data_IF_113165165366
#
_entry.id   IF_113165165366
#
_cell.length_a   1.000
_cell.length_b   1.000
_cell.length_c   1.000
_cell.angle_alpha   90.00
_cell.angle_beta   90.00
_cell.angle_gamma   90.00
#
_symmetry.space_group_name_H-M   'P 1'
#
loop_
_entity.id
_entity.type
_entity.pdbx_description
1 polymer ?
#
# COMPACT_ATOMS: atom_id res chain seq x y z
N UNK A 1 -30.97 -55.87 15.78
CA UNK A 1 -30.18 -55.53 15.13
C UNK A 1 -28.90 -56.62 14.84
N UNK A 2 -28.17 -56.69 14.09
CA UNK A 2 -26.64 -57.47 13.62
C UNK A 2 -25.54 -56.94 14.41
N UNK A 3 -24.39 -57.70 14.48
CA UNK A 3 -22.85 -56.95 15.40
C UNK A 3 -22.51 -55.70 14.39
N UNK A 4 -22.57 -55.75 12.89
CA UNK A 4 -22.06 -55.07 12.23
C UNK A 4 -22.90 -53.04 12.68
N UNK A 5 -23.93 -53.41 12.67
CA UNK A 5 -24.76 -51.82 12.91
C UNK A 5 -24.81 -51.78 14.50
N UNK A 6 -24.12 -52.95 15.22
CA UNK A 6 -23.56 -52.58 16.70
C UNK A 6 -22.28 -51.82 16.85
N UNK A 7 -21.28 -52.36 15.99
CA UNK A 7 -20.00 -51.63 15.85
C UNK A 7 -20.19 -49.95 15.53
N UNK A 8 -21.03 -49.85 14.12
CA UNK A 8 -21.19 -48.58 14.28
C UNK A 8 -22.03 -47.75 15.12
N UNK A 9 -22.72 -48.37 15.98
CA UNK A 9 -23.59 -47.36 16.87
C UNK A 9 -22.46 -47.35 18.36
N UNK A 10 -21.70 -48.38 18.54
CA UNK A 10 -20.47 -47.98 19.37
C UNK A 10 -20.11 -46.86 19.30
N UNK A 11 -19.16 -46.65 18.06
CA UNK A 11 -18.90 -45.53 17.77
C UNK A 11 -19.76 -43.94 18.18
N UNK A 12 -20.59 -43.97 17.39
CA UNK A 12 -21.57 -42.99 17.34
C UNK A 12 -22.35 -42.47 18.93
N UNK A 13 -22.16 -43.78 20.08
CA UNK A 13 -22.50 -43.52 21.23
C UNK A 13 -21.34 -42.53 21.97
N UNK A 14 -20.37 -42.85 21.35
CA UNK A 14 -18.77 -42.44 22.11
C UNK A 14 -19.08 -40.80 21.45
N UNK A 15 -19.23 -41.02 19.98
CA UNK A 15 -19.20 -39.53 19.69
C UNK A 15 -20.43 -38.43 20.36
N UNK A 16 -21.43 -38.78 20.97
CA UNK A 16 -22.57 -38.31 20.66
C UNK A 16 -23.69 -37.79 19.73
N UNK A 17 -22.96 -38.79 19.10
CA UNK A 17 -24.40 -38.91 17.83
C UNK A 17 -25.22 -39.94 17.27
N UNK A 18 -25.68 -40.74 18.34
CA UNK A 18 -26.51 -41.74 18.74
C UNK A 18 -27.87 -41.32 18.62
N UNK A 19 -29.16 -41.57 18.36
CA UNK A 19 -30.35 -41.40 18.41
C UNK A 19 -30.89 -41.70 19.71
N UNK A 20 -32.20 -41.30 20.48
CA UNK A 20 -32.60 -42.04 21.63
C UNK A 20 -33.46 -43.43 20.94
N UNK A 21 -34.29 -43.64 19.64
CA UNK A 21 -34.54 -44.78 19.00
C UNK A 21 -33.52 -46.03 18.91
N UNK A 22 -32.20 -45.84 18.37
CA UNK A 22 -31.36 -45.82 18.01
C UNK A 22 -30.40 -46.81 18.95
N UNK A 23 -30.40 -45.90 21.15
CA UNK A 23 -29.64 -46.16 21.95
C UNK A 23 -30.74 -47.62 22.15
N UNK A 24 -32.17 -47.23 22.19
CA UNK A 24 -32.89 -48.56 22.67
C UNK A 24 -32.51 -49.71 21.99
N UNK A 25 -32.66 -49.72 20.87
CA UNK A 25 -32.12 -51.30 19.71
C UNK A 25 -30.77 -51.00 19.96
N UNK A 26 -29.79 -50.41 20.44
CA UNK A 26 -28.49 -50.95 20.39
C UNK A 26 -28.31 -51.09 22.02
N UNK A 27 -28.87 -50.93 23.55
CA UNK A 27 -29.05 -51.34 24.26
C UNK A 27 -29.51 -52.72 24.88
N UNK A 28 -30.67 -53.12 23.73
CA UNK A 28 -31.34 -54.32 23.81
C UNK A 28 -29.97 -55.60 22.89
N UNK A 29 -29.39 -55.06 22.01
CA UNK A 29 -28.17 -55.84 21.55
C UNK A 29 -27.21 -56.34 22.56
N UNK A 30 -26.83 -55.12 22.65
CA UNK A 30 -25.53 -55.21 24.14
C UNK A 30 -25.76 -56.67 25.05
N UNK A 31 -27.33 -56.74 25.33
CA UNK A 31 -27.78 -57.30 26.48
C UNK A 31 -28.03 -58.92 26.23
N UNK A 32 -28.18 -58.68 24.46
CA UNK A 32 -27.99 -60.14 23.63
C UNK A 32 -26.92 -60.65 23.41
N UNK A 33 -25.83 -59.79 23.21
CA UNK A 33 -24.56 -60.55 22.60
C UNK A 33 -23.33 -60.04 23.16
N UNK A 34 -22.74 -60.56 23.68
CA UNK A 34 -21.98 -61.11 24.60
C UNK A 34 -20.21 -60.37 23.54
N UNK A 35 -20.21 -60.37 22.74
CA UNK A 35 -19.05 -59.87 21.75
C UNK A 35 -19.33 -58.36 21.84
N UNK A 36 -20.25 -57.79 21.39
CA UNK A 36 -20.86 -56.45 21.18
C UNK A 36 -20.21 -55.51 22.56
N UNK A 37 -20.81 -56.51 23.31
CA UNK A 37 -20.95 -56.21 25.09
C UNK A 37 -19.37 -56.03 25.64
N UNK A 38 -18.57 -56.88 25.66
CA UNK A 38 -17.25 -56.87 25.59
C UNK A 38 -16.78 -55.59 24.76
N UNK A 39 -16.82 -55.77 23.61
CA UNK A 39 -16.11 -54.42 23.05
C UNK A 39 -16.62 -53.02 23.28
N UNK A 40 -17.87 -53.26 23.62
CA UNK A 40 -18.75 -51.48 23.97
C UNK A 40 -18.13 -51.42 25.64
N UNK A 41 -17.70 -51.89 26.46
CA UNK A 41 -17.00 -51.94 27.77
C UNK A 41 -15.34 -51.80 27.83
N UNK A 42 -14.93 -52.76 26.73
CA UNK A 42 -13.56 -51.97 26.71
C UNK A 42 -13.41 -50.88 25.95
N UNK A 43 -14.10 -50.20 25.27
CA UNK A 43 -14.35 -48.81 24.89
C UNK A 43 -14.38 -47.79 25.87
N UNK A 44 -15.48 -48.45 26.76
CA UNK A 44 -15.72 -47.04 27.97
C UNK A 44 -14.67 -47.19 29.10
N UNK A 45 -14.45 -48.49 29.02
CA UNK A 45 -12.99 -48.24 29.83
C UNK A 45 -11.73 -47.37 29.63
N UNK A 46 -11.45 -47.07 28.42
CA UNK A 46 -10.48 -46.16 27.67
C UNK A 46 -11.00 -44.88 28.43
N UNK A 47 -12.56 -44.21 27.24
CA UNK A 47 -12.64 -42.68 27.52
C UNK A 47 -13.15 -43.22 28.96
N UNK A 48 -13.21 -43.66 30.00
CA UNK A 48 -13.25 -43.41 31.26
C UNK A 48 -11.64 -43.02 31.90
N UNK A 49 -10.75 -43.86 31.23
CA UNK A 49 -9.61 -43.79 31.89
C UNK A 49 -9.22 -42.00 31.51
N UNK A 50 -9.52 -41.38 29.88
CA UNK A 50 -9.31 -40.49 29.81
C UNK A 50 -10.08 -38.81 30.88
N UNK A 51 -10.89 -39.67 30.60
CA UNK A 51 -12.26 -38.29 31.31
C UNK A 51 -11.61 -38.28 32.70
N UNK A 52 -11.22 -39.66 33.32
CA UNK A 52 -10.26 -38.95 35.09
C UNK A 52 -9.25 -38.20 35.12
N UNK A 53 -8.25 -37.66 33.97
CA UNK A 53 -7.33 -37.02 33.40
C UNK A 53 -7.77 -35.22 33.98
N UNK A 54 -7.02 -34.75 34.83
CA UNK A 54 -7.13 -33.29 35.10
C UNK A 54 -7.08 -32.39 33.34
N UNK A 55 -8.72 -31.63 33.16
CA UNK A 55 -8.83 -30.68 32.02
C UNK A 55 -7.48 -29.89 32.06
N UNK A 56 -7.03 -29.78 31.37
CA UNK A 56 -5.59 -28.87 30.77
C UNK A 56 -6.46 -27.16 30.60
N UNK A 57 -6.31 -26.31 31.58
CA UNK A 57 -7.23 -25.19 31.36
C UNK A 57 -5.55 -24.53 29.75
N UNK A 58 -6.18 -24.49 29.23
CA UNK A 58 -5.54 -23.63 27.91
C UNK A 58 -4.89 -22.40 28.49
N UNK A 59 -3.70 -22.09 28.76
CA UNK A 59 -3.54 -20.12 28.61
C UNK A 59 -4.06 -19.57 28.53
N UNK A 60 -3.88 -18.65 29.45
CA UNK A 60 -5.14 -17.65 29.20
C UNK A 60 -5.01 -16.29 28.00
N UNK A 61 -3.88 -16.60 27.35
CA UNK A 61 -3.25 -15.69 26.27
C UNK A 61 -3.67 -16.71 24.72
N UNK A 62 -3.93 -18.11 24.86
CA UNK A 62 -3.84 -18.97 23.79
C UNK A 62 -5.06 -18.58 22.97
N UNK A 63 -6.30 -17.55 22.85
CA UNK A 63 -7.23 -17.34 22.27
C UNK A 63 -6.22 -16.13 20.89
N UNK A 64 -6.03 -15.33 22.00
CA UNK A 64 -5.45 -14.35 21.34
C UNK A 64 -4.02 -14.55 20.40
N UNK A 65 -3.20 -15.62 20.98
CA UNK A 65 -2.63 -16.42 19.46
C UNK A 65 -2.82 -16.42 18.81
N UNK A 66 -3.86 -17.36 18.94
CA UNK A 66 -4.06 -18.06 17.71
C UNK A 66 -5.11 -16.82 16.70
N UNK A 67 -6.31 -16.20 17.45
CA UNK A 67 -6.50 -15.24 16.54
C UNK A 67 -5.48 -14.25 15.79
N UNK A 68 -4.66 -13.40 16.38
CA UNK A 68 -3.56 -13.03 15.84
C UNK A 68 -3.17 -13.74 14.47
N UNK A 69 -2.55 -14.88 14.41
CA UNK A 69 -2.60 -15.79 13.55
C UNK A 69 -3.39 -16.20 12.13
N UNK A 70 -4.94 -16.23 12.78
CA UNK A 70 -5.81 -16.08 11.81
C UNK A 70 -5.94 -15.20 10.92
N UNK A 71 -5.65 -13.79 11.85
CA UNK A 71 -6.11 -12.46 11.30
C UNK A 71 -5.05 -12.12 10.15
N UNK A 72 -3.13 -12.68 10.42
CA UNK A 72 -2.56 -12.28 9.27
C UNK A 72 -2.91 -13.19 8.25
N UNK A 73 -3.59 -14.60 8.26
CA UNK A 73 -3.53 -15.42 7.14
C UNK A 73 -4.59 -14.40 6.30
N UNK A 74 -5.95 -14.07 6.56
CA UNK A 74 -6.58 -13.72 6.03
C UNK A 74 -6.64 -12.09 5.50
N UNK A 75 -5.62 -11.27 6.24
CA UNK A 75 -5.09 -10.48 5.65
C UNK A 75 -4.13 -10.70 4.10
N UNK A 76 -2.73 -11.43 4.45
CA UNK A 76 -2.34 -11.67 3.23
C UNK A 76 -3.17 -12.64 1.90
N UNK A 77 -4.51 -13.55 2.45
CA UNK A 77 -5.26 -13.70 1.58
C UNK A 77 -6.11 -12.95 0.22
N UNK A 78 -6.64 -11.65 1.81
CA UNK A 78 -7.53 -10.52 1.14
C UNK A 78 -6.25 -9.70 0.22
N UNK A 79 -5.21 -9.49 0.37
CA UNK A 79 -4.00 -8.92 -0.47
C UNK A 79 -3.79 -9.45 -1.84
N UNK A 80 -3.34 -10.81 -1.52
CA UNK A 80 -3.26 -12.08 -2.78
C UNK A 80 -4.79 -11.88 -3.76
N UNK A 81 -5.72 -12.12 -3.24
CA UNK A 81 -6.89 -11.84 -4.18
C UNK A 81 -6.81 -10.37 -4.63
N UNK A 82 -7.06 -9.56 -3.93
CA UNK A 82 -7.28 -7.95 -4.28
C UNK A 82 -6.06 -7.74 -6.10
N UNK A 83 -5.02 -8.09 -5.94
CA UNK A 83 -3.58 -7.99 -6.46
C UNK A 83 -4.15 -9.06 -7.87
N UNK A 84 -4.88 -10.24 -7.42
CA UNK A 84 -4.98 -11.10 -8.51
C UNK A 84 -6.30 -10.55 -9.47
N UNK A 85 -7.47 -10.63 -8.80
CA UNK A 85 -8.74 -9.57 -9.37
C UNK A 85 -8.23 -8.24 -10.13
N UNK A 86 -7.13 -7.37 -9.79
CA UNK A 86 -6.47 -6.87 -10.07
C UNK A 86 -6.07 -6.75 -11.60
N UNK A 87 -4.94 -7.73 -11.48
CA UNK A 87 -4.78 -8.22 -12.67
C UNK A 87 -5.34 -8.75 -13.64
N UNK A 88 -6.33 -9.65 -13.06
CA UNK A 88 -7.37 -10.38 -14.15
C UNK A 88 -8.30 -8.92 -14.96
N UNK A 89 -8.70 -8.34 -14.19
CA UNK A 89 -9.54 -7.04 -14.95
C UNK A 89 -8.47 -5.92 -15.69
N UNK A 90 -6.90 -5.58 -15.29
CA UNK A 90 -5.96 -5.35 -16.25
C UNK A 90 -6.05 -5.95 -17.60
N UNK A 91 -5.73 -7.65 -17.21
CA UNK A 91 -5.87 -7.84 -18.66
C UNK A 91 -7.46 -8.33 -19.82
N UNK A 92 -8.26 -8.34 -18.86
CA UNK A 92 -9.42 -8.26 -19.78
C UNK A 92 -9.59 -6.69 -20.27
N UNK A 93 -9.34 -5.69 -19.86
CA UNK A 93 -9.06 -4.38 -20.42
C UNK A 93 -8.17 -4.34 -21.63
N UNK A 94 -7.03 -5.08 -21.32
CA UNK A 94 -6.02 -4.76 -22.46
C UNK A 94 -6.69 -5.37 -23.37
N UNK A 95 -7.26 -7.09 -23.56
CA UNK A 95 -7.43 -8.72 -24.33
C UNK A 95 -9.00 -7.31 -25.21
N UNK A 96 -10.24 -6.71 -24.43
CA UNK A 96 -11.01 -6.03 -24.57
C UNK A 96 -10.74 -4.96 -25.70
N UNK A 97 -9.39 -3.83 -25.58
CA UNK A 97 -8.85 -3.08 -26.42
C UNK A 97 -8.27 -3.60 -27.80
N UNK A 98 -7.39 -5.27 -27.46
CA UNK A 98 -6.77 -5.34 -28.46
C UNK A 98 -8.06 -5.79 -29.93
N UNK A 99 -9.34 -6.62 -28.90
CA UNK A 99 -10.61 -6.93 -29.56
C UNK A 99 -10.95 -5.80 -30.50
N UNK A 100 -11.50 -4.72 -29.58
CA UNK A 100 -12.28 -3.55 -30.51
C UNK A 100 -10.94 -3.09 -31.74
N UNK A 101 -10.02 -2.97 -31.60
CA UNK A 101 -8.89 -2.47 -32.61
C UNK A 101 -8.77 -3.72 -33.63
N UNK A 102 -9.20 -5.18 -33.68
CA UNK A 102 -9.62 -6.09 -34.55
C UNK A 102 -10.75 -5.97 -35.26
N UNK A 103 -11.32 -5.99 -34.70
CA UNK A 103 -13.18 -5.31 -34.90
C UNK A 103 -13.12 -3.79 -36.02
N UNK A 104 -12.20 -2.91 -35.52
CA UNK A 104 -12.47 -1.72 -36.11
C UNK A 104 -11.46 -1.91 -37.41
N UNK A 105 -10.29 -2.44 -37.45
CA UNK A 105 -9.71 -2.95 -38.55
C UNK A 105 -10.07 -3.87 -39.67
N UNK A 106 -11.36 -4.52 -39.35
CA UNK A 106 -11.91 -5.50 -40.08
C UNK A 106 -12.99 -4.57 -40.72
N UNK A 107 -13.60 -3.90 -39.84
CA UNK A 107 -15.09 -2.77 -40.18
C UNK A 107 -14.26 -2.01 -41.23
N UNK A 108 -13.23 -1.34 -41.27
CA UNK A 108 -12.86 -0.58 -42.24
C UNK A 108 -12.25 -1.16 -43.41
N UNK A 109 -11.94 -2.48 -43.53
CA UNK A 109 -11.15 -3.19 -44.31
C UNK A 109 -9.75 -2.81 -44.92
N UNK A 110 -8.78 -2.17 -43.37
CA UNK A 110 -7.88 -1.51 -43.03
C UNK A 110 -7.01 -2.84 -42.45
N UNK A 111 -5.69 -3.55 -43.25
CA UNK A 111 -5.07 -4.46 -42.89
C UNK A 111 -4.61 -4.10 -41.29
N UNK A 112 -4.41 -4.78 -40.21
CA UNK A 112 -3.94 -4.70 -38.81
C UNK A 112 -2.72 -4.28 -38.95
N UNK A 113 -1.56 -4.87 -40.01
CA UNK A 113 -0.33 -4.49 -40.19
C UNK A 113 -0.05 -3.02 -40.28
N UNK A 114 -0.69 -2.12 -41.41
CA UNK A 114 -0.65 -0.92 -41.31
C UNK A 114 -1.06 -0.06 -40.09
N UNK A 115 -2.41 -0.71 -39.65
CA UNK A 115 -3.06 0.35 -37.87
C UNK A 115 -1.86 -0.12 -37.64
N UNK A 116 -0.91 -0.99 -37.09
CA UNK A 116 0.21 -1.26 -36.37
C UNK A 116 1.21 -0.29 -36.50
N UNK A 117 1.67 -0.54 -37.65
CA UNK A 117 2.59 1.09 -38.36
C UNK A 117 2.04 1.90 -38.09
N UNK A 118 1.02 2.57 -38.32
CA UNK A 118 0.84 3.83 -37.68
C UNK A 118 0.39 3.75 -36.14
N UNK A 119 0.58 3.18 -35.39
CA UNK A 119 0.48 3.29 -33.86
C UNK A 119 1.71 3.13 -33.90
N UNK A 120 2.53 2.57 -34.53
CA UNK A 120 4.09 2.80 -34.42
C UNK A 120 4.73 3.77 -34.66
N UNK A 121 4.61 4.62 -35.48
CA UNK A 121 4.46 6.50 -36.13
C UNK A 121 4.26 7.30 -35.26
N UNK A 122 2.87 7.16 -34.05
CA UNK A 122 2.19 7.66 -33.47
C UNK A 122 3.18 7.45 -32.12
N UNK A 123 3.82 6.22 -31.39
CA UNK A 123 4.58 5.78 -30.35
C UNK A 123 6.05 6.23 -30.98
N UNK A 124 6.02 6.91 -32.01
CA UNK A 124 7.64 7.55 -32.27
C UNK A 124 7.25 8.67 -32.44
N UNK A 125 6.61 9.34 -32.52
CA UNK A 125 5.79 10.50 -32.81
C UNK A 125 5.84 10.95 -31.20
N UNK A 126 5.75 9.68 -29.79
CA UNK A 126 5.77 10.26 -28.75
C UNK A 126 7.26 10.10 -28.19
N UNK A 127 8.29 9.34 -28.79
CA UNK A 127 9.56 8.85 -28.79
C UNK A 127 10.08 10.40 -29.27
N UNK A 128 9.58 11.01 -30.43
CA UNK A 128 9.84 12.72 -30.90
C UNK A 128 9.65 13.46 -30.31
N UNK A 129 8.40 13.21 -29.44
CA UNK A 129 7.93 15.01 -28.55
C UNK A 129 8.66 14.39 -27.24
N UNK A 130 9.29 13.13 -26.76
CA UNK A 130 10.21 13.00 -25.49
C UNK A 130 11.47 14.05 -25.93
N UNK A 131 12.19 13.71 -27.00
CA UNK A 131 12.44 14.57 -27.63
C UNK A 131 13.14 15.57 -27.98
N UNK A 132 11.47 16.38 -28.02
CA UNK A 132 10.91 17.33 -28.43
C UNK A 132 10.55 18.39 -26.65
N UNK A 133 10.07 17.39 -25.88
CA UNK A 133 9.88 18.18 -24.61
C UNK A 133 11.25 18.05 -23.92
N UNK A 134 12.38 17.41 -24.08
CA UNK A 134 13.65 17.16 -23.65
C UNK A 134 14.22 18.82 -24.21
N UNK A 135 14.08 19.19 -25.54
CA UNK A 135 14.91 20.04 -25.96
C UNK A 135 13.84 21.73 -25.33
N UNK A 136 12.61 21.66 -25.27
CA UNK A 136 11.80 22.55 -24.49
C UNK A 136 12.45 22.78 -23.22
N UNK A 137 12.40 21.79 -22.28
CA UNK A 137 13.10 21.79 -21.22
C UNK A 137 14.70 22.42 -21.59
N UNK A 138 15.43 22.05 -22.29
CA UNK A 138 17.03 22.50 -22.28
C UNK A 138 16.67 24.01 -22.59
N UNK A 139 15.93 24.42 -23.20
CA UNK A 139 15.96 25.88 -24.22
C UNK A 139 15.03 26.74 -22.42
N UNK A 140 14.68 26.01 -21.97
CA UNK A 140 13.74 26.72 -20.85
C UNK A 140 14.85 26.83 -19.77
N UNK A 141 15.76 25.99 -19.36
CA UNK A 141 16.84 26.12 -18.29
C UNK A 141 17.74 27.43 -19.00
N UNK A 142 18.25 27.22 -20.32
CA UNK A 142 19.20 28.09 -20.97
C UNK A 142 18.39 29.85 -20.72
N UNK A 143 16.93 29.57 -21.32
CA UNK A 143 16.41 31.22 -21.03
C UNK A 143 16.27 31.49 -19.38
N UNK A 144 15.89 30.87 -18.15
CA UNK A 144 16.03 30.83 -17.13
C UNK A 144 17.32 31.39 -16.61
N UNK A 145 18.46 30.83 -17.16
CA UNK A 145 20.10 30.80 -16.62
C UNK A 145 20.40 32.09 -17.18
N UNK A 146 20.23 32.56 -18.77
CA UNK A 146 20.52 33.75 -19.71
C UNK A 146 19.76 34.89 -18.60
N UNK A 147 18.66 35.05 -17.98
CA UNK A 147 17.58 36.10 -17.39
C UNK A 147 18.45 35.83 -16.04
N UNK A 148 18.54 34.98 -15.17
CA UNK A 148 19.09 34.84 -14.40
C UNK A 148 20.65 35.90 -14.09
N UNK A 149 21.38 35.73 -15.50
CA UNK A 149 22.82 36.75 -15.49
C UNK A 149 22.61 37.85 -15.63
N UNK A 150 21.49 38.36 -16.61
CA UNK A 150 21.23 39.67 -16.99
C UNK A 150 20.85 40.20 -15.36
N UNK A 151 20.03 39.64 -14.95
CA UNK A 151 19.23 40.21 -13.27
C UNK A 151 20.76 40.65 -12.32
N UNK A 152 21.70 39.88 -12.51
CA UNK A 152 22.85 39.69 -11.67
C UNK A 152 23.71 41.13 -12.36
N UNK A 153 23.67 40.90 -13.55
CA UNK A 153 24.88 42.56 -14.55
C UNK A 153 23.85 43.41 -14.02
N UNK A 154 22.37 43.75 -13.90
CA UNK A 154 21.91 45.11 -14.04
C UNK A 154 22.27 45.45 -12.70
N UNK A 155 22.08 44.30 -11.34
CA UNK A 155 22.24 44.80 -10.15
C UNK A 155 23.74 44.79 -9.42
N UNK A 156 24.58 44.47 -10.63
CA UNK A 156 25.94 44.87 -10.41
C UNK A 156 25.81 46.23 -10.92
N UNK A 157 25.86 46.57 -11.90
CA UNK A 157 25.70 47.81 -12.52
C UNK A 157 25.05 49.01 -11.84
N UNK A 158 23.88 48.41 -10.83
CA UNK A 158 23.02 49.19 -10.16
C UNK A 158 24.26 49.70 -9.06
N UNK A 159 24.34 48.76 -8.24
CA UNK A 159 25.29 48.84 -7.12
C UNK A 159 26.36 49.80 -7.94
N UNK A 160 27.58 49.81 -8.64
CA UNK A 160 28.36 50.43 -9.61
C UNK A 160 28.14 51.85 -9.28
N UNK A 161 27.05 52.22 -10.60
CA UNK A 161 26.90 53.58 -10.22
C UNK A 161 26.28 54.10 -8.99
N UNK A 162 25.58 53.34 -8.21
CA UNK A 162 24.93 54.41 -7.36
C UNK A 162 25.84 54.07 -5.64
N UNK A 163 26.67 53.30 -5.64
CA UNK A 163 27.57 53.14 -4.66
C UNK A 163 28.33 54.48 -4.00
N UNK A 164 29.10 55.14 -5.37
CA UNK A 164 29.87 56.88 -4.64
C UNK A 164 28.94 57.30 -5.00
N UNK A 165 27.67 57.34 -5.19
CA UNK A 165 26.36 58.60 -4.70
C UNK A 165 26.59 58.25 -3.25
N UNK A 166 26.11 56.85 -2.49
CA UNK A 166 26.14 56.90 -1.01
C UNK A 166 27.27 57.02 -0.59
N UNK A 167 28.46 56.72 -1.14
CA UNK A 167 29.73 57.31 -0.34
C UNK A 167 29.51 58.50 0.05
N UNK A 168 29.40 59.43 -0.52
CA UNK A 168 29.33 61.09 -0.97
C UNK A 168 28.14 61.73 0.45
N UNK A 169 27.22 60.66 -0.06
CA UNK A 169 26.19 61.14 0.67
C UNK A 169 26.36 60.73 2.46
N UNK A 170 27.33 59.85 2.95
CA UNK A 170 27.71 59.87 3.97
C UNK A 170 28.55 60.33 4.36
N UNK A 171 29.36 61.40 3.87
CA UNK A 171 30.50 62.00 3.72
C UNK A 171 29.97 62.93 3.79
N UNK A 172 28.80 63.97 3.43
CA UNK A 172 28.50 64.81 3.53
C UNK A 172 27.63 64.65 5.33
N UNK A 173 26.86 64.07 4.97
CA UNK A 173 26.24 63.48 6.61
C UNK A 173 27.14 63.78 7.71
N UNK A 174 28.26 62.65 7.73
CA UNK A 174 29.71 62.83 8.50
C UNK A 174 30.18 64.54 8.67
N UNK A 175 30.17 65.21 7.82
CA UNK A 175 30.81 66.82 7.86
C UNK A 175 29.94 67.67 8.40
N UNK A 176 28.39 67.04 8.14
CA UNK A 176 27.53 68.15 8.48
C UNK A 176 27.41 67.61 10.30
N UNK A 177 27.47 66.18 10.33
CA UNK A 177 27.07 66.04 12.10
C UNK A 177 28.48 66.66 12.81
N UNK A 178 29.48 66.92 12.05
CA UNK A 178 31.10 66.74 12.53
C UNK A 178 30.73 68.84 13.03
N UNK A 179 30.25 69.40 11.94
CA UNK A 179 30.13 70.91 12.00
C UNK A 179 29.25 71.12 13.19
N UNK A 180 27.99 70.37 13.19
CA UNK A 180 26.83 71.02 14.30
C UNK A 180 27.57 70.18 15.54
N UNK A 181 28.57 69.66 15.60
CA UNK A 181 29.00 68.95 16.74
C UNK A 181 30.27 70.65 17.14
N UNK A 182 31.38 70.96 16.25
CA UNK A 182 31.92 71.77 16.27
C UNK A 182 31.28 73.32 17.04
N UNK A 183 29.82 73.75 16.23
CA UNK A 183 29.01 74.96 16.30
C UNK A 183 28.64 74.81 18.05
N UNK A 184 28.00 73.74 18.51
CA UNK A 184 27.51 73.42 19.39
C UNK A 184 28.83 73.36 20.52
N UNK A 185 30.12 73.19 20.18
CA UNK A 185 31.09 73.11 21.62
C UNK A 185 31.91 74.68 21.41
N UNK A 186 31.52 75.40 20.23
CA UNK A 186 31.84 76.82 20.54
C UNK A 186 31.15 77.83 20.96
N UNK A 187 29.72 77.62 20.43
CA UNK A 187 28.21 78.37 21.23
C UNK A 187 28.34 77.96 22.71
N UNK A 188 29.27 76.98 23.51
CA UNK A 188 29.32 77.19 24.68
C UNK A 188 30.71 77.70 25.29
N UNK A 189 31.61 78.02 24.87
CA UNK A 189 32.80 78.89 24.54
C UNK A 189 32.71 80.27 24.71
N UNK A 190 31.83 80.97 24.08
CA UNK A 190 30.83 82.63 24.13
C UNK A 190 30.16 83.07 25.36
N UNK A 191 30.09 81.95 26.42
CA UNK A 191 28.76 82.21 27.37
C UNK A 191 29.70 82.21 28.38
N UNK A 192 30.71 82.17 28.44
CA UNK A 192 31.80 82.30 30.17
C UNK A 192 32.38 83.47 29.74
#
# INVERSE_FOLDING_TARGET
MNCDISKEYIMKHFDGDLKEAESVQFKEHLDKCSECNAEFNCMKAIFTTLDTKEEIEPPADFEAKVMDKVAIIEKERREKNAKTIVWLYNGAMALSIVLLLVFVADLKQVSLFSAFEKLGEYFSSFSSATEAVIGVVEDIFVLLGSALLAVIEVSFSIFKSYYYVFIVLLAMLFVIQRLLHYVGTHSGEETE
#
